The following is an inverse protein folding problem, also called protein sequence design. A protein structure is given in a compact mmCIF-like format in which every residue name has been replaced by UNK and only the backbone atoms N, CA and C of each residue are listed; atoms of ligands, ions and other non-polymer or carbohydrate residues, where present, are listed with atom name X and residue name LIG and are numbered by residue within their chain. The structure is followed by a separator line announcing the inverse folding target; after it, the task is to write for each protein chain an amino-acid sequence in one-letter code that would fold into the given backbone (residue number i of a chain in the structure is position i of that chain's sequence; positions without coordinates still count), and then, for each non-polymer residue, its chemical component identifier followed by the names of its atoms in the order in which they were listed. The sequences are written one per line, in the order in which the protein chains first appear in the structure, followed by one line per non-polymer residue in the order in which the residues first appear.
data_IF_316338054747
#
_entry.id   IF_316338054747
#
_cell.length_a   1.000
_cell.length_b   1.000
_cell.length_c   1.000
_cell.angle_alpha   90.00
_cell.angle_beta   90.00
_cell.angle_gamma   90.00
#
_symmetry.space_group_name_H-M   'P 1'
#
loop_
_entity.id
_entity.type
_entity.pdbx_description
1 polymer ?
#
# COMPACT_ATOMS: atom_id res chain seq x y z
N UNK A 1 38.88 44.03 -15.12
CA UNK A 1 37.35 44.05 -15.39
C UNK A 1 37.08 43.06 -16.28
N UNK A 2 35.85 42.06 -15.87
CA UNK A 2 34.77 41.86 -15.58
C UNK A 2 34.38 41.14 -16.67
N UNK A 3 34.23 39.48 -16.21
CA UNK A 3 32.86 38.66 -15.99
C UNK A 3 32.25 38.91 -17.63
N UNK A 4 31.37 37.37 -18.03
CA UNK A 4 30.84 36.53 -17.23
C UNK A 4 30.27 35.90 -18.38
N UNK A 5 31.05 34.56 -18.71
CA UNK A 5 30.52 33.26 -18.49
C UNK A 5 29.20 33.34 -18.88
N UNK A 6 28.68 32.92 -19.92
CA UNK A 6 27.54 32.66 -20.16
C UNK A 6 26.85 31.26 -19.83
N UNK A 7 26.42 31.03 -18.49
CA UNK A 7 25.42 29.53 -18.13
C UNK A 7 24.56 29.16 -18.50
N UNK A 8 25.06 27.70 -19.34
CA UNK A 8 24.07 26.94 -19.92
C UNK A 8 22.78 26.96 -18.96
N UNK A 9 21.61 26.76 -19.15
CA UNK A 9 20.44 26.69 -18.53
C UNK A 9 20.36 25.27 -18.16
N UNK A 10 20.97 24.64 -17.60
CA UNK A 10 20.27 23.32 -16.52
C UNK A 10 18.54 23.75 -16.23
N UNK A 11 18.29 23.55 -16.54
CA UNK A 11 16.78 23.50 -16.28
C UNK A 11 17.05 22.25 -15.32
N UNK A 12 17.38 22.14 -14.01
CA UNK A 12 16.75 21.49 -12.87
C UNK A 12 15.41 21.26 -13.11
N UNK A 13 15.04 20.16 -13.50
CA UNK A 13 13.60 19.72 -13.32
C UNK A 13 13.40 19.49 -11.53
N UNK A 14 12.60 20.40 -10.67
CA UNK A 14 12.59 20.24 -9.77
C UNK A 14 12.65 18.91 -9.20
N UNK A 15 12.86 17.87 -8.36
CA UNK A 15 11.60 17.24 -7.82
C UNK A 15 10.65 17.30 -7.25
N UNK A 16 9.82 17.21 -7.57
CA UNK A 16 8.37 17.37 -6.98
C UNK A 16 8.04 16.24 -6.21
N UNK A 17 8.85 16.73 -4.93
CA UNK A 17 8.64 15.63 -3.30
C UNK A 17 6.89 15.75 -3.14
N UNK A 18 5.78 14.79 -4.11
CA UNK A 18 4.64 14.78 -3.67
C UNK A 18 5.06 14.31 -2.26
N UNK A 19 4.85 15.36 -1.29
CA UNK A 19 4.23 14.93 0.21
C UNK A 19 2.91 14.18 0.20
N UNK A 20 2.65 13.05 -0.38
CA UNK A 20 2.03 11.84 -0.07
C UNK A 20 1.59 11.81 1.57
N UNK A 21 0.96 12.85 1.94
CA UNK A 21 0.53 12.74 3.42
C UNK A 21 0.46 11.53 3.85
N UNK A 22 0.53 10.57 4.31
CA UNK A 22 0.78 9.41 4.30
C UNK A 22 -0.59 8.79 5.09
N UNK A 23 -1.67 8.57 4.54
CA UNK A 23 -2.78 8.22 5.57
C UNK A 23 -2.98 6.98 6.02
N UNK A 24 -2.00 6.35 5.92
CA UNK A 24 -1.92 4.81 6.81
C UNK A 24 -1.44 5.22 8.24
N UNK A 25 -0.59 6.61 8.40
CA UNK A 25 0.46 6.15 9.52
C UNK A 25 -0.47 6.94 10.87
N UNK A 26 -1.89 7.02 10.96
CA UNK A 26 -2.51 6.80 11.77
C UNK A 26 -2.81 5.68 12.90
N UNK A 27 -3.01 4.62 12.21
CA UNK A 27 -2.59 3.19 12.68
C UNK A 27 -2.21 2.41 12.00
N UNK A 28 -0.50 2.70 12.06
CA UNK A 28 0.60 2.29 11.95
C UNK A 28 1.03 0.95 12.13
N UNK A 29 0.89 1.23 13.87
CA UNK A 29 1.19 0.21 15.06
C UNK A 29 0.09 -0.79 14.83
N UNK A 30 -0.81 -0.88 14.58
CA UNK A 30 -2.00 -1.73 14.34
C UNK A 30 -1.44 -2.50 12.90
N UNK A 31 -1.52 -1.94 11.93
CA UNK A 31 -0.58 -2.62 10.46
C UNK A 31 0.74 -3.39 10.95
N UNK A 32 1.56 -2.88 12.02
CA UNK A 32 2.79 -3.18 12.04
C UNK A 32 2.23 -5.00 12.69
N UNK A 33 1.56 -4.80 13.85
CA UNK A 33 1.07 -5.75 14.62
C UNK A 33 0.73 -7.13 13.62
N UNK A 34 -0.16 -6.98 12.82
CA UNK A 34 -0.64 -7.68 12.15
C UNK A 34 -0.24 -8.27 11.01
N UNK A 35 1.17 -7.50 9.77
CA UNK A 35 1.93 -8.01 9.50
C UNK A 35 3.43 -8.82 10.66
N UNK A 36 3.30 -8.32 11.72
CA UNK A 36 4.15 -9.48 12.57
C UNK A 36 3.54 -10.56 12.68
N UNK A 37 2.31 -10.78 12.76
CA UNK A 37 1.57 -12.14 13.18
C UNK A 37 1.76 -13.00 11.65
N UNK A 38 1.50 -12.07 10.91
CA UNK A 38 1.50 -12.72 8.68
C UNK A 38 2.99 -13.61 8.77
N UNK A 39 4.00 -12.47 9.61
CA UNK A 39 4.59 -13.05 9.41
C UNK A 39 5.26 -14.39 10.10
N UNK A 40 4.70 -14.16 11.27
CA UNK A 40 5.11 -15.88 12.02
C UNK A 40 4.19 -16.98 11.59
N UNK A 41 3.05 -16.95 10.89
CA UNK A 41 2.03 -17.72 10.43
C UNK A 41 2.59 -18.40 8.78
N UNK A 42 3.99 -17.68 8.06
CA UNK A 42 4.65 -18.19 6.95
C UNK A 42 5.37 -18.67 7.38
N UNK A 43 6.26 -18.37 8.63
CA UNK A 43 7.49 -19.27 9.60
C UNK A 43 6.90 -20.42 9.81
N UNK A 44 5.47 -20.55 10.00
CA UNK A 44 4.63 -21.57 10.75
C UNK A 44 4.79 -22.55 9.06
N UNK A 45 4.39 -22.31 8.45
CA UNK A 45 4.08 -22.69 6.87
C UNK A 45 5.36 -23.86 6.86
N UNK A 46 6.60 -23.04 6.73
CA UNK A 46 8.10 -23.61 6.65
C UNK A 46 8.30 -24.58 7.55
N UNK A 47 8.10 -24.78 8.75
CA UNK A 47 7.92 -25.76 9.64
C UNK A 47 7.02 -26.75 9.63
N UNK A 48 5.91 -27.17 8.77
CA UNK A 48 4.87 -27.46 8.39
C UNK A 48 5.70 -28.18 7.04
N UNK A 49 5.97 -27.68 6.41
CA UNK A 49 6.74 -28.44 5.14
C UNK A 49 8.13 -29.24 5.76
N UNK A 50 8.55 -28.35 6.44
CA UNK A 50 9.99 -29.37 6.80
C UNK A 50 9.93 -30.58 7.74
N UNK A 51 8.80 -30.41 8.38
CA UNK A 51 7.79 -31.70 9.15
C UNK A 51 7.24 -32.46 7.95
N UNK A 52 6.61 -32.42 6.87
CA UNK A 52 6.03 -33.27 6.16
C UNK A 52 4.74 -33.56 6.80
N UNK A 53 3.97 -32.70 7.09
CA UNK A 53 2.71 -32.25 7.93
C UNK A 53 2.12 -32.51 6.24
N UNK A 54 0.51 -33.16 6.82
CA UNK A 54 -0.07 -33.41 6.07
C UNK A 54 -0.56 -32.43 5.15
N UNK A 55 -1.13 -32.36 4.14
CA UNK A 55 -1.35 -31.36 2.63
C UNK A 55 -2.22 -30.54 3.18
N UNK A 56 -3.51 -30.63 3.63
CA UNK A 56 -4.59 -30.70 4.25
C UNK A 56 -4.17 -29.15 5.06
N UNK A 57 -3.53 -29.81 5.81
CA UNK A 57 -3.54 -29.02 7.26
C UNK A 57 -2.31 -27.55 6.73
N UNK A 58 -1.54 -28.24 5.84
CA UNK A 58 -0.84 -26.65 5.11
C UNK A 58 -1.81 -25.94 4.36
N UNK A 59 -2.81 -26.72 3.44
CA UNK A 59 -3.73 -25.69 2.47
C UNK A 59 -4.41 -24.89 3.45
N UNK A 60 -4.65 -25.33 4.62
CA UNK A 60 -5.82 -24.62 6.15
C UNK A 60 -4.58 -23.58 6.40
N UNK A 61 -3.70 -23.96 6.91
CA UNK A 61 -2.78 -22.68 7.24
C UNK A 61 -2.47 -22.03 6.07
N UNK A 62 -2.16 -22.08 4.81
CA UNK A 62 -2.10 -20.92 3.86
C UNK A 62 -3.17 -20.08 4.34
N UNK A 63 -4.48 -20.92 3.53
CA UNK A 63 -6.37 -19.83 3.44
C UNK A 63 -6.09 -19.07 4.42
N UNK A 64 -5.98 -19.51 6.33
CA UNK A 64 -5.76 -18.63 7.04
C UNK A 64 -4.50 -17.63 7.26
N UNK A 65 -3.97 -17.84 6.34
CA UNK A 65 -2.43 -16.11 5.90
C UNK A 65 -3.02 -15.18 4.85
N UNK A 66 -3.78 -15.81 3.61
CA UNK A 66 -4.38 -15.13 2.79
C UNK A 66 -5.32 -14.26 3.43
N UNK A 67 -6.14 -14.91 4.03
CA UNK A 67 -6.99 -14.19 5.02
C UNK A 67 -6.53 -13.31 5.60
N UNK A 68 -4.98 -13.28 6.54
CA UNK A 68 -4.88 -12.37 7.59
C UNK A 68 -4.74 -10.98 6.23
N UNK A 69 -3.52 -11.34 5.19
CA UNK A 69 -3.16 -10.41 4.25
C UNK A 69 -4.65 -9.39 3.53
N UNK A 70 -5.70 -10.19 2.93
CA UNK A 70 -7.00 -9.67 2.92
C UNK A 70 -7.50 -8.54 4.03
N UNK A 71 -7.20 -8.66 4.48
CA UNK A 71 -7.46 -8.28 6.19
C UNK A 71 -6.77 -6.88 6.36
N UNK A 72 -5.65 -7.04 5.97
CA UNK A 72 -4.63 -6.34 6.07
C UNK A 72 -5.04 -4.88 4.57
N UNK A 73 -4.82 -5.26 3.30
CA UNK A 73 -4.97 -4.93 2.16
C UNK A 73 -6.69 -3.88 2.43
N UNK A 74 -7.82 -4.47 2.77
CA UNK A 74 -9.02 -3.78 3.12
C UNK A 74 -9.29 -3.11 4.24
N UNK A 75 -8.40 -3.28 5.29
CA UNK A 75 -8.01 -2.00 6.02
C UNK A 75 -6.92 -0.60 5.28
N UNK A 76 -6.61 -1.02 4.85
CA UNK A 76 -5.59 -0.19 4.05
C UNK A 76 -5.93 0.91 3.00
N UNK A 77 -7.06 0.16 2.17
CA UNK A 77 -8.07 0.53 1.12
C UNK A 77 -8.85 1.46 2.13
N UNK A 78 -9.39 1.34 2.82
CA UNK A 78 -10.79 1.71 3.95
C UNK A 78 -10.06 2.82 4.47
N UNK A 79 -9.05 3.38 4.88
CA UNK A 79 -7.74 4.55 5.65
C UNK A 79 -8.43 5.63 4.08
N UNK A 80 -7.49 4.87 3.20
CA UNK A 80 -6.99 5.52 1.67
C UNK A 80 -8.15 6.36 1.35
N UNK A 81 -9.50 5.36 0.92
CA UNK A 81 -10.79 5.91 0.86
C UNK A 81 -10.85 6.77 1.93
N UNK A 82 -11.28 6.91 3.11
CA UNK A 82 -11.65 7.75 4.14
C UNK A 82 -10.83 9.18 3.93
N UNK A 83 -9.60 9.11 3.29
CA UNK A 83 -8.61 10.34 3.50
C UNK A 83 -8.58 11.35 1.93
N UNK A 84 -8.05 9.93 0.81
CA UNK A 84 -8.29 11.03 0.08
C UNK A 84 -8.83 10.88 -1.14
N UNK A 85 -9.93 10.35 -0.65
CA UNK A 85 -11.22 10.26 -1.67
C UNK A 85 -12.30 10.96 -1.27
N UNK A 86 -12.17 11.64 -0.18
CA UNK A 86 -13.23 12.10 0.72
C UNK A 86 -12.91 13.49 0.39
N UNK A 87 -11.55 14.20 0.48
CA UNK A 87 -10.97 15.23 0.57
C UNK A 87 -10.95 15.51 -0.95
N UNK A 88 -10.70 14.52 -1.54
CA UNK A 88 -10.67 15.02 -3.40
C UNK A 88 -12.19 15.34 -3.76
N UNK A 89 -13.05 14.20 -3.25
CA UNK A 89 -14.34 14.93 -3.87
C UNK A 89 -14.92 15.93 -3.14
N UNK A 90 -14.16 16.74 -2.34
CA UNK A 90 -14.99 17.65 -1.81
C UNK A 90 -14.34 19.09 -2.44
N UNK A 91 -13.35 18.73 -2.94
CA UNK A 91 -12.08 19.65 -3.91
C UNK A 91 -12.96 19.62 -5.48
N UNK A 92 -13.45 18.81 -6.18
CA UNK A 92 -14.38 18.54 -7.03
C UNK A 92 -13.31 18.35 -8.44
N UNK A 93 -14.17 18.29 -9.95
CA UNK A 93 -13.05 18.55 -11.09
C UNK A 93 -12.10 17.62 -11.25
N UNK A 94 -11.56 17.54 -12.08
CA UNK A 94 -10.25 16.47 -12.84
C UNK A 94 -9.46 15.94 -12.14
N UNK A 95 -8.95 16.44 -10.67
CA UNK A 95 -8.50 15.93 -10.04
C UNK A 95 -8.90 15.14 -9.40
N UNK A 96 -10.21 15.32 -8.83
CA UNK A 96 -10.97 14.54 -7.73
C UNK A 96 -11.23 13.09 -8.68
N UNK A 97 -11.89 13.33 -10.14
CA UNK A 97 -11.98 12.27 -11.24
C UNK A 97 -10.48 11.35 -10.68
N UNK A 98 -9.40 11.78 -10.81
CA UNK A 98 -8.24 10.90 -11.60
C UNK A 98 -8.10 10.47 -9.95
N UNK A 99 -8.03 11.18 -8.99
CA UNK A 99 -8.13 10.37 -7.49
C UNK A 99 -9.18 8.74 -7.04
N UNK A 100 -10.43 9.29 -7.71
CA UNK A 100 -11.57 8.30 -7.26
C UNK A 100 -10.83 7.15 -8.44
N UNK A 101 -10.22 7.40 -9.73
CA UNK A 101 -9.74 6.71 -11.05
C UNK A 101 -8.56 5.35 -9.94
N UNK A 102 -7.73 6.25 -9.81
CA UNK A 102 -6.51 5.43 -9.29
C UNK A 102 -6.97 4.13 -7.71
N UNK A 103 -8.00 4.71 -6.99
CA UNK A 103 -8.39 4.06 -5.59
C UNK A 103 -9.36 2.90 -6.86
N UNK A 104 -9.79 2.96 -7.68
CA UNK A 104 -10.93 2.18 -8.16
C UNK A 104 -10.27 0.96 -8.72
N UNK A 105 -9.11 1.39 -9.17
CA UNK A 105 -8.24 0.29 -9.99
C UNK A 105 -7.18 -0.57 -9.03
N UNK A 106 -7.03 0.19 -7.85
CA UNK A 106 -6.41 -0.40 -6.69
C UNK A 106 -7.28 -1.65 -6.14
N UNK A 107 -9.01 -1.38 -5.65
CA UNK A 107 -9.39 -1.93 -5.16
C UNK A 107 -9.85 -3.23 -6.40
N UNK A 108 -9.86 -3.03 -7.79
CA UNK A 108 -10.42 -4.16 -8.48
C UNK A 108 -8.98 -4.91 -8.47
N UNK A 109 -8.04 -4.49 -8.25
CA UNK A 109 -6.58 -5.36 -8.24
C UNK A 109 -6.78 -6.68 -6.98
N UNK A 110 -7.35 -5.92 -5.71
CA UNK A 110 -7.28 -6.48 -4.77
C UNK A 110 -8.97 -7.95 -4.41
N UNK A 111 -9.86 -7.14 -5.23
CA UNK A 111 -10.74 -8.46 -5.88
C UNK A 111 -10.46 -9.47 -6.38
N UNK A 112 -9.57 -9.33 -7.08
CA UNK A 112 -9.14 -10.22 -8.34
C UNK A 112 -7.95 -11.48 -7.68
N UNK A 113 -7.70 -11.07 -6.57
CA UNK A 113 -6.74 -11.81 -5.82
C UNK A 113 -7.54 -12.93 -4.56
#
# INVERSE_FOLDING_TARGET
MTSVDQPAAATASAEESHDHQHGYIHRKDDYLKRLRRIEGQARGLQRMVEDEKYCIDILTQVSAMTKALQAVSLGLLEEHLSHCVVAAAQAGGREADEKIREATEAIARLVRS
#
